data_IF_298681600836
#
_entry.id   IF_298681600836
#
_cell.length_a   1.000
_cell.length_b   1.000
_cell.length_c   1.000
_cell.angle_alpha   90.00
_cell.angle_beta   90.00
_cell.angle_gamma   90.00
#
_symmetry.space_group_name_H-M   'P 1'
#
loop_
_entity.id
_entity.type
_entity.pdbx_description
1 polymer ?
#
# COMPACT_ATOMS: atom_id res chain seq x y z
N UNK A 1 -4.24 6.32 -1.77
CA UNK A 1 -3.74 4.85 -2.68
C UNK A 1 -3.59 5.69 -3.70
N UNK A 2 -4.18 6.61 -4.80
CA UNK A 2 -4.00 6.44 -5.44
C UNK A 2 -2.73 7.38 -5.85
N UNK A 3 -2.44 8.77 -4.98
CA UNK A 3 -1.15 9.29 -5.03
C UNK A 3 0.36 8.41 -4.48
N UNK A 4 -0.27 7.48 -3.74
CA UNK A 4 0.97 6.83 -3.73
C UNK A 4 1.90 5.95 -4.93
N UNK A 5 0.37 5.83 -5.54
CA UNK A 5 0.54 4.63 -6.61
C UNK A 5 1.39 5.70 -7.93
N UNK A 6 0.73 7.12 -8.20
CA UNK A 6 1.71 8.01 -8.85
C UNK A 6 2.95 8.37 -8.43
N UNK A 7 3.27 8.52 -6.88
CA UNK A 7 4.53 8.63 -6.47
C UNK A 7 5.70 7.60 -7.25
N UNK A 8 5.00 6.19 -7.14
CA UNK A 8 6.15 5.27 -7.20
C UNK A 8 6.45 5.44 -8.45
N UNK A 9 5.89 5.67 -9.91
CA UNK A 9 6.45 5.81 -11.27
C UNK A 9 7.49 6.56 -11.09
N UNK A 10 6.80 7.93 -10.51
CA UNK A 10 8.50 8.98 -10.49
C UNK A 10 9.47 8.38 -9.80
N UNK A 11 9.44 7.53 -8.96
CA UNK A 11 10.98 6.84 -8.32
C UNK A 11 11.74 5.67 -9.05
N UNK A 12 11.13 5.52 -10.29
CA UNK A 12 11.38 4.61 -11.27
C UNK A 12 13.22 4.88 -11.67
N UNK A 13 13.49 6.18 -11.88
CA UNK A 13 14.46 6.98 -12.16
C UNK A 13 15.42 6.75 -11.41
N UNK A 14 15.43 7.18 -9.93
CA UNK A 14 15.77 7.25 -8.80
C UNK A 14 16.42 6.15 -8.42
N UNK A 15 17.57 5.89 -8.09
CA UNK A 15 18.58 4.43 -7.53
C UNK A 15 18.39 4.44 -6.56
N UNK A 16 18.82 5.65 -5.93
CA UNK A 16 18.38 5.35 -4.28
C UNK A 16 16.95 5.40 -3.23
N UNK A 17 16.33 4.93 -4.49
CA UNK A 17 15.34 4.90 -3.60
C UNK A 17 14.81 3.59 -3.71
N UNK A 18 14.83 2.73 -2.58
CA UNK A 18 14.68 1.28 -2.57
C UNK A 18 13.18 0.87 -2.05
N UNK A 19 12.21 1.73 -1.71
CA UNK A 19 10.87 0.97 -1.05
C UNK A 19 10.09 2.53 -0.90
N UNK A 20 8.80 2.19 -0.34
CA UNK A 20 8.40 3.79 1.14
C UNK A 20 7.50 3.52 1.59
N UNK A 21 7.16 3.80 2.50
CA UNK A 21 6.65 4.34 4.16
C UNK A 21 5.32 4.59 3.69
N UNK A 22 4.18 3.18 4.68
CA UNK A 22 2.78 3.36 4.80
C UNK A 22 2.40 3.41 6.20
N UNK A 23 1.39 4.10 6.35
CA UNK A 23 0.86 3.82 7.83
C UNK A 23 -0.46 3.96 7.73
N UNK A 24 -0.98 5.24 7.85
CA UNK A 24 -2.66 5.67 8.14
C UNK A 24 -3.34 4.95 6.90
N UNK A 25 -3.01 4.82 5.54
CA UNK A 25 -3.58 4.66 4.30
C UNK A 25 -4.04 3.28 4.15
N UNK A 26 -2.97 2.34 5.11
CA UNK A 26 -3.46 1.16 5.29
C UNK A 26 -4.53 0.89 6.20
N UNK A 27 -4.09 1.24 7.59
CA UNK A 27 -5.11 0.89 8.62
C UNK A 27 -6.08 2.01 9.27
N UNK A 28 -5.99 3.05 8.74
CA UNK A 28 -6.90 4.30 9.61
C UNK A 28 -8.68 3.81 9.17
N UNK A 29 -8.80 3.09 8.06
CA UNK A 29 -10.29 3.03 7.88
C UNK A 29 -10.64 1.95 8.17
N UNK A 30 -9.67 0.37 8.22
CA UNK A 30 -9.83 -0.80 8.94
C UNK A 30 -10.25 -0.45 10.62
N UNK A 31 -9.29 0.43 10.93
CA UNK A 31 -9.53 0.80 12.75
C UNK A 31 -10.70 1.27 12.71
N UNK A 32 -11.54 2.42 12.09
CA UNK A 32 -12.44 3.16 12.54
C UNK A 32 -13.59 2.31 12.56
N UNK A 33 -13.84 1.47 11.21
CA UNK A 33 -14.92 0.37 11.69
C UNK A 33 -14.98 -0.75 12.45
N UNK A 34 -13.51 -1.21 12.82
CA UNK A 34 -13.16 -2.19 13.68
C UNK A 34 -13.17 -1.88 15.06
N UNK A 35 -12.94 -0.62 15.52
CA UNK A 35 -13.00 0.04 16.73
C UNK A 35 -14.56 0.42 16.73
N UNK A 36 -15.58 0.29 15.83
CA UNK A 36 -16.75 0.83 15.67
C UNK A 36 -17.67 -0.41 16.00
N UNK A 37 -17.26 -1.52 15.83
CA UNK A 37 -17.75 -2.99 15.63
C UNK A 37 -18.44 -3.24 14.77
N UNK A 38 -18.00 -2.61 13.90
CA UNK A 38 -19.09 -2.74 12.50
C UNK A 38 -18.60 -3.71 11.03
N UNK A 39 -16.94 -4.14 11.51
CA UNK A 39 -16.26 -5.32 11.16
C UNK A 39 -15.00 -6.25 12.44
N UNK A 40 -15.17 -7.61 11.80
CA UNK A 40 -14.59 -8.04 12.90
C UNK A 40 -13.19 -8.11 12.82
N UNK A 41 -12.09 -9.10 13.52
CA UNK A 41 -10.88 -9.13 13.59
C UNK A 41 -10.69 -9.70 12.23
N UNK A 42 -10.87 -10.34 11.44
CA UNK A 42 -10.52 -11.26 10.23
C UNK A 42 -11.05 -10.41 9.38
N UNK A 43 -12.35 -9.58 9.41
CA UNK A 43 -12.10 -8.19 8.08
C UNK A 43 -11.40 -7.56 8.67
N UNK A 44 -11.10 -7.23 9.46
CA UNK A 44 -10.18 -6.01 9.49
C UNK A 44 -8.71 -6.52 9.11
N UNK A 45 -8.41 -7.65 9.36
CA UNK A 45 -7.13 -8.31 8.81
C UNK A 45 -7.27 -8.54 7.29
N UNK A 46 -8.30 -8.64 6.82
CA UNK A 46 -8.17 -9.03 5.24
C UNK A 46 -7.90 -7.42 3.99
N UNK A 47 -9.24 -6.82 5.19
CA UNK A 47 -8.74 -5.25 4.46
C UNK A 47 -7.66 -4.69 4.20
N UNK A 48 -6.66 -4.61 5.33
CA UNK A 48 -5.52 -4.08 5.58
C UNK A 48 -4.28 -5.13 4.88
N UNK A 49 -4.16 -5.92 4.62
CA UNK A 49 -3.59 -7.00 3.98
C UNK A 49 -3.66 -6.64 2.30
N UNK A 50 -5.27 -6.79 2.15
CA UNK A 50 -5.63 -6.80 0.69
C UNK A 50 -4.52 -5.07 0.14
N UNK A 51 -5.07 -3.70 1.09
CA UNK A 51 -4.27 -2.73 0.48
C UNK A 51 -3.04 -2.83 0.53
N UNK A 52 -2.55 -3.41 1.41
CA UNK A 52 -0.84 -3.67 1.30
C UNK A 52 -0.75 -4.00 0.58
N UNK A 53 -1.04 -5.52 0.06
CA UNK A 53 -0.56 -6.36 -1.35
C UNK A 53 -0.66 -5.61 -2.53
N UNK A 54 -1.93 -4.36 -2.88
CA UNK A 54 -1.99 -3.49 -3.97
C UNK A 54 -0.59 -2.59 -4.29
N UNK A 55 -0.37 -1.97 -2.69
CA UNK A 55 0.64 -1.53 -3.07
C UNK A 55 2.39 -1.89 -3.14
N UNK A 56 2.11 -2.81 -3.02
CA UNK A 56 3.60 -4.01 -3.06
C UNK A 56 3.86 -4.38 -4.10
N UNK A 57 2.34 -4.81 -5.22
CA UNK A 57 2.41 -4.63 -6.85
C UNK A 57 2.69 -3.70 -7.25
N UNK A 58 2.09 -2.18 -6.82
CA UNK A 58 2.34 -1.07 -7.56
C UNK A 58 3.58 -0.76 -7.63
N UNK A 59 4.56 -1.03 -6.65
CA UNK A 59 5.92 -0.96 -6.14
C UNK A 59 6.60 -1.82 -6.91
N UNK A 60 6.51 -3.02 -6.76
CA UNK A 60 6.91 -4.02 -7.73
C UNK A 60 6.85 -3.59 -9.43
N UNK A 61 6.11 -3.14 -9.65
CA UNK A 61 5.51 -3.20 -10.74
C UNK A 61 6.57 -2.04 -11.71
N UNK A 62 6.96 -1.08 -11.09
CA UNK A 62 7.87 -0.24 -11.45
C UNK A 62 9.17 -0.34 -11.19
N UNK A 63 9.39 -1.24 -10.47
CA UNK A 63 10.97 -1.55 -10.17
C UNK A 63 11.52 -2.81 -10.97
N UNK A 64 10.26 -3.63 -11.63
CA UNK A 64 10.34 -5.02 -12.70
C UNK A 64 10.61 -4.41 -14.10
N UNK A 65 10.29 -3.01 -14.04
CA UNK A 65 10.15 -2.25 -15.43
C UNK A 65 12.01 -1.46 -15.76
N UNK A 66 12.30 -1.56 -14.76
CA UNK A 66 13.79 -0.50 -14.71
C UNK A 66 14.77 -1.75 -15.06
N UNK A 67 14.29 -3.18 -14.47
CA UNK A 67 15.49 -4.50 -15.08
C UNK A 67 15.25 -5.09 -16.21
N UNK A 68 14.63 -5.06 -17.14
CA UNK A 68 14.67 -5.37 -18.26
C UNK A 68 15.37 -4.45 -19.42
#
# INVERSE_FOLDING_TARGET
>A
EKELVAAFALCADAPIVKGFAVGRTIFADAAEKWLAGRIDDQAAVADMAERFGRLTRAWQAVQGAGAA
#
